data_IF_846645439312
#
_entry.id   IF_846645439312
#
_cell.length_a   1.000
_cell.length_b   1.000
_cell.length_c   1.000
_cell.angle_alpha   90.00
_cell.angle_beta   90.00
_cell.angle_gamma   90.00
#
_symmetry.space_group_name_H-M   'P 1'
#
loop_
_entity.id
_entity.type
_entity.pdbx_description
1 polymer ?
#
# COMPACT_ATOMS: atom_id res chain seq x y z
N UNK A 1 -6.26 3.10 16.99
CA UNK A 1 -6.27 2.23 15.91
C UNK A 1 -7.43 2.59 14.64
N UNK A 2 -8.63 3.04 15.34
CA UNK A 2 -9.96 3.69 14.07
C UNK A 2 -9.41 4.74 13.79
N UNK A 3 -9.40 5.51 14.40
CA UNK A 3 -8.49 6.92 14.02
C UNK A 3 -7.50 7.06 12.71
N UNK A 4 -6.50 6.16 12.89
CA UNK A 4 -6.20 5.97 11.76
C UNK A 4 -6.82 5.48 10.32
N UNK A 5 -7.79 4.64 10.62
CA UNK A 5 -8.45 4.27 9.33
C UNK A 5 -8.88 4.93 9.10
N UNK A 6 -9.86 5.66 9.99
CA UNK A 6 -10.44 6.63 9.43
C UNK A 6 -10.02 8.15 8.66
N UNK A 7 -8.57 8.21 9.12
CA UNK A 7 -7.96 9.18 8.39
C UNK A 7 -7.13 8.35 7.26
N UNK A 8 -6.87 7.38 6.79
CA UNK A 8 -6.62 7.25 5.53
C UNK A 8 -7.68 6.71 4.67
N UNK A 9 -8.66 5.64 4.50
CA UNK A 9 -9.59 5.65 4.24
C UNK A 9 -10.77 7.17 3.94
N UNK A 10 -10.55 8.01 4.88
CA UNK A 10 -11.67 9.51 4.72
C UNK A 10 -13.34 8.71 5.15
N UNK A 11 -13.12 7.39 6.06
CA UNK A 11 -14.07 7.00 6.85
C UNK A 11 -14.13 7.38 8.40
N UNK A 12 -15.73 7.30 8.45
CA UNK A 12 -16.25 8.00 9.69
C UNK A 12 -16.80 6.41 10.68
N UNK A 13 -15.98 5.51 11.11
CA UNK A 13 -16.53 3.97 11.53
C UNK A 13 -16.22 4.89 13.00
N UNK A 14 -17.34 4.27 14.06
CA UNK A 14 -17.61 4.95 15.50
C UNK A 14 -17.10 3.56 16.28
N UNK A 15 -16.82 2.82 15.49
CA UNK A 15 -16.03 1.03 16.17
C UNK A 15 -15.40 0.24 15.62
N UNK A 16 -14.87 -0.72 16.23
CA UNK A 16 -14.04 -1.69 15.45
C UNK A 16 -14.45 -2.68 14.87
N UNK A 17 -15.44 -2.82 15.89
CA UNK A 17 -16.80 -4.00 15.60
C UNK A 17 -17.63 -3.68 13.79
N UNK A 18 -17.32 -2.29 13.56
CA UNK A 18 -17.83 -1.56 12.27
C UNK A 18 -16.66 -2.02 10.80
N UNK A 19 -15.50 -2.72 11.24
CA UNK A 19 -14.84 -3.27 10.03
C UNK A 19 -14.93 -4.59 10.19
N UNK A 20 -15.92 -5.35 10.51
CA UNK A 20 -16.68 -6.66 10.58
C UNK A 20 -17.29 -6.81 8.69
N UNK A 21 -17.18 -5.61 8.08
CA UNK A 21 -17.85 -5.87 6.71
C UNK A 21 -16.73 -5.77 5.82
N UNK A 22 -16.02 -6.05 6.12
CA UNK A 22 -14.58 -6.47 4.95
C UNK A 22 -13.89 -5.58 4.42
N UNK A 23 -14.96 -4.22 3.70
CA UNK A 23 -14.79 -3.09 2.70
C UNK A 23 -12.93 -2.43 2.78
N UNK A 24 -12.91 -2.06 4.14
CA UNK A 24 -12.38 -0.97 4.25
C UNK A 24 -10.57 -1.94 4.42
N UNK A 25 -11.00 -3.14 4.52
CA UNK A 25 -9.74 -3.88 4.29
C UNK A 25 -9.03 -4.07 3.11
N UNK A 26 -9.99 -4.60 1.95
CA UNK A 26 -10.15 -4.49 0.51
C UNK A 26 -9.60 -3.12 0.00
N UNK A 27 -10.43 -2.19 0.64
CA UNK A 27 -9.85 -0.35 0.13
C UNK A 27 -8.30 -0.51 0.07
N UNK A 28 -8.24 -0.78 1.38
CA UNK A 28 -6.50 -1.12 2.03
C UNK A 28 -5.38 -1.90 1.17
N UNK A 29 -5.99 -2.71 0.58
CA UNK A 29 -5.37 -3.71 -0.16
C UNK A 29 -4.89 -2.94 -1.85
N UNK A 30 -5.99 -2.35 -2.39
CA UNK A 30 -6.03 -1.79 -3.24
C UNK A 30 -4.72 -0.61 -3.41
N UNK A 31 -4.96 0.40 -1.90
CA UNK A 31 -4.09 1.35 -1.74
C UNK A 31 -2.75 1.10 -1.77
N UNK A 32 -2.13 -0.42 -0.65
CA UNK A 32 -1.11 -1.11 -1.66
C UNK A 32 -0.35 -1.88 -2.81
N UNK A 33 -1.75 -2.67 -3.10
CA UNK A 33 -1.12 -3.14 -4.53
C UNK A 33 -2.22 -2.70 -5.22
N UNK A 34 -2.26 -1.74 -6.12
CA UNK A 34 -3.43 -1.32 -7.33
C UNK A 34 -3.27 -2.62 -7.80
N UNK A 35 -5.04 -3.09 -8.12
CA UNK A 35 -5.37 -4.26 -9.04
C UNK A 35 -5.53 -5.44 -8.41
N UNK A 36 -5.05 -5.54 -7.28
CA UNK A 36 -5.08 -7.10 -6.65
C UNK A 36 -6.18 -7.00 -6.06
N UNK A 37 -6.99 -6.07 -6.21
CA UNK A 37 -8.79 -6.58 -5.51
C UNK A 37 -9.86 -6.04 -6.61
N UNK A 38 -10.68 -6.87 -7.16
CA UNK A 38 -11.75 -6.02 -7.76
C UNK A 38 -12.52 -5.08 -7.29
N UNK A 39 -12.40 -3.96 -6.80
CA UNK A 39 -13.12 -3.10 -6.08
C UNK A 39 -14.55 -3.23 -6.38
N UNK A 40 -14.88 -3.58 -8.20
CA UNK A 40 -16.46 -3.05 -8.25
C UNK A 40 -17.31 -4.27 -7.87
N UNK A 41 -16.12 -5.15 -6.86
CA UNK A 41 -17.21 -6.08 -6.12
C UNK A 41 -17.51 -6.03 -5.00
N UNK A 42 -16.66 -5.36 -4.12
CA UNK A 42 -16.72 -5.03 -2.54
C UNK A 42 -18.14 -4.09 -2.70
N UNK A 43 -18.57 -4.40 -1.36
CA UNK A 43 -19.71 -3.87 -0.97
C UNK A 43 -19.25 -3.67 -0.06
N UNK A 44 -19.25 -1.71 -0.04
CA UNK A 44 -18.81 -0.36 0.82
C UNK A 44 -19.91 -0.25 1.60
N UNK A 45 -21.13 0.04 1.28
CA UNK A 45 -22.76 0.11 1.86
C UNK A 45 -23.49 -1.13 2.42
N UNK A 46 -22.96 -1.77 3.34
CA UNK A 46 -24.32 -3.54 3.96
C UNK A 46 -24.31 -3.44 5.19
N UNK A 47 -25.13 -4.21 5.24
CA UNK A 47 -26.00 -4.56 6.96
C UNK A 47 -25.61 -6.31 6.76
N UNK A 48 -25.39 -6.80 5.78
CA UNK A 48 -25.58 -8.22 5.32
C UNK A 48 -24.18 -9.48 5.97
N UNK A 49 -24.34 -10.34 6.70
CA UNK A 49 -23.29 -10.81 6.64
C UNK A 49 -23.24 -12.02 5.69
N UNK A 50 -23.93 -11.99 5.14
CA UNK A 50 -23.32 -13.30 3.53
C UNK A 50 -22.71 -11.89 2.78
N UNK A 51 -23.05 -10.73 2.77
CA UNK A 51 -22.15 -9.52 1.76
C UNK A 51 -20.45 -9.16 2.78
N UNK A 52 -20.63 -9.33 4.10
CA UNK A 52 -19.18 -9.45 4.53
C UNK A 52 -18.39 -10.88 4.62
N UNK A 53 -18.86 -11.52 4.19
CA UNK A 53 -18.32 -13.22 4.00
C UNK A 53 -17.65 -12.96 2.48
N UNK A 54 -18.56 -12.50 1.70
CA UNK A 54 -17.94 -12.00 0.04
C UNK A 54 -16.82 -10.98 0.25
N UNK A 55 -17.01 -9.97 0.61
CA UNK A 55 -15.84 -9.10 1.00
C UNK A 55 -14.20 -9.32 1.19
N UNK A 56 -14.54 -9.98 2.82
CA UNK A 56 -13.31 -11.04 3.29
C UNK A 56 -13.26 -12.32 2.20
N UNK A 57 -13.78 -12.82 1.30
CA UNK A 57 -12.96 -13.80 0.45
C UNK A 57 -12.77 -13.30 -0.73
N UNK A 58 -12.96 -11.95 -1.13
CA UNK A 58 -12.08 -11.22 -2.18
C UNK A 58 -11.11 -10.86 -1.42
N UNK A 59 -10.97 -10.50 -0.06
CA UNK A 59 -10.05 -9.88 0.68
C UNK A 59 -8.38 -11.16 0.45
N UNK A 60 -9.28 -12.26 1.38
CA UNK A 60 -8.40 -13.77 1.29
C UNK A 60 -7.71 -13.98 -0.21
N UNK A 61 -8.59 -13.56 -1.40
CA UNK A 61 -7.69 -13.36 -2.90
C UNK A 61 -6.33 -12.56 -3.14
N UNK A 62 -6.63 -11.73 -2.44
CA UNK A 62 -5.56 -10.21 -2.79
C UNK A 62 -4.94 -10.69 -2.21
N UNK A 63 -4.58 -11.36 -0.79
CA UNK A 63 -3.90 -11.97 0.34
C UNK A 63 -3.02 -12.94 -0.46
N UNK A 64 -3.76 -13.77 -1.11
CA UNK A 64 -2.89 -15.16 -1.78
C UNK A 64 -2.00 -14.63 -3.17
N UNK A 65 -2.57 -13.53 -3.97
CA UNK A 65 -1.93 -12.96 -4.91
C UNK A 65 -0.54 -12.55 -4.48
N UNK A 66 -0.49 -11.68 -3.51
CA UNK A 66 0.59 -10.67 -2.85
C UNK A 66 1.32 -11.81 -2.46
N UNK A 67 1.15 -13.12 -2.02
CA UNK A 67 1.59 -13.78 -1.37
C UNK A 67 2.05 -13.69 0.01
N UNK A 68 1.10 -13.04 0.74
CA UNK A 68 0.90 -13.01 2.67
C UNK A 68 0.35 -14.06 3.21
N UNK A 69 1.23 -14.51 3.92
CA UNK A 69 1.00 -16.47 4.73
C UNK A 69 0.02 -15.89 5.51
N UNK A 70 -1.00 -14.73 5.93
CA UNK A 70 -1.49 -14.71 6.89
C UNK A 70 -3.17 -15.13 6.63
N UNK A 71 -3.33 -16.16 7.57
CA UNK A 71 -5.02 -16.60 8.02
C UNK A 71 -6.18 -15.48 8.10
N UNK A 72 -7.16 -15.60 7.68
CA UNK A 72 -7.69 -14.72 7.76
C UNK A 72 -9.15 -15.13 8.67
N UNK A 73 -8.99 -15.00 10.05
CA UNK A 73 -10.33 -15.75 10.78
C UNK A 73 -11.94 -15.21 10.36
N UNK A 74 -11.95 -15.47 9.16
CA UNK A 74 -13.59 -14.70 8.74
C UNK A 74 -14.79 -15.05 9.61
N UNK A 75 -15.04 -16.30 9.83
CA UNK A 75 -16.07 -16.69 10.63
C UNK A 75 -16.40 -16.17 11.98
N UNK A 76 -14.92 -15.34 12.28
CA UNK A 76 -15.22 -14.51 13.68
C UNK A 76 -15.11 -13.01 13.30
N UNK A 77 -14.38 -12.82 12.47
CA UNK A 77 -14.15 -11.46 12.07
C UNK A 77 -15.90 -10.63 11.50
N UNK A 78 -16.80 -11.69 10.64
CA UNK A 78 -17.91 -11.26 10.03
C UNK A 78 -19.13 -11.22 11.32
N UNK A 79 -18.74 -12.12 12.52
CA UNK A 79 -19.59 -11.75 14.03
C UNK A 79 -19.45 -10.59 14.28
N UNK A 80 -18.58 -9.87 14.38
CA UNK A 80 -17.97 -8.64 15.13
C UNK A 80 -17.73 -8.73 15.89
N UNK A 81 -17.12 -9.88 16.93
CA UNK A 81 -16.82 -9.45 18.16
C UNK A 81 -15.42 -8.69 18.57
N UNK A 82 -15.52 -7.80 19.12
CA UNK A 82 -14.44 -6.91 19.43
C UNK A 82 -13.08 -7.47 19.53
N UNK A 83 -12.65 -8.26 19.64
CA UNK A 83 -11.53 -8.91 20.59
C UNK A 83 -10.81 -9.46 18.92
N UNK A 84 -11.26 -10.18 18.33
CA UNK A 84 -10.92 -10.80 16.84
C UNK A 84 -10.50 -9.95 15.86
N UNK A 85 -11.73 -8.55 15.63
CA UNK A 85 -11.39 -7.63 14.89
C UNK A 85 -10.61 -6.83 15.08
N UNK A 86 -9.86 -6.42 16.53
CA UNK A 86 -9.27 -5.48 16.56
C UNK A 86 -7.57 -6.50 16.96
N UNK A 87 -7.56 -7.86 17.05
CA UNK A 87 -6.47 -8.55 16.27
C UNK A 87 -6.19 -8.53 15.50
N UNK A 88 -7.23 -9.15 14.31
CA UNK A 88 -6.85 -8.70 13.08
C UNK A 88 -6.60 -7.39 12.62
N UNK A 89 -7.19 -6.29 13.10
CA UNK A 89 -6.89 -4.99 12.57
C UNK A 89 -5.37 -3.98 12.80
N UNK A 90 -4.74 -4.87 14.30
CA UNK A 90 -3.55 -4.62 14.35
C UNK A 90 -2.58 -5.36 13.53
N UNK A 91 -2.63 -6.68 13.40
CA UNK A 91 -1.62 -7.25 12.25
C UNK A 91 -1.91 -6.34 11.02
N UNK A 92 -3.15 -6.14 10.70
CA UNK A 92 -3.26 -5.57 9.75
C UNK A 92 -2.63 -4.03 9.27
N UNK A 93 -2.36 -3.09 10.24
CA UNK A 93 -2.11 -2.27 10.55
C UNK A 93 -0.09 -2.95 10.56
N UNK A 94 0.18 -3.38 11.13
CA UNK A 94 1.60 -3.86 10.99
C UNK A 94 1.95 -4.13 9.26
N UNK A 95 0.94 -4.95 9.12
CA UNK A 95 0.95 -5.89 7.39
C UNK A 95 1.06 -4.15 6.56
N UNK A 96 0.22 -3.47 6.52
CA UNK A 96 0.46 -1.89 6.06
C UNK A 96 1.68 -1.28 6.33
N UNK A 97 2.09 -1.28 7.02
CA UNK A 97 3.14 0.04 7.63
C UNK A 97 4.47 -0.83 6.96
N UNK A 98 4.22 -2.05 6.78
CA UNK A 98 5.35 -2.75 5.76
C UNK A 98 5.59 -2.58 4.69
N UNK A 99 4.00 -3.12 3.68
CA UNK A 99 4.15 -2.87 2.75
C UNK A 99 3.67 -1.20 1.94
N UNK A 100 3.65 -0.35 2.85
CA UNK A 100 3.78 0.99 2.61
C UNK A 100 4.54 1.90 2.08
N UNK A 101 5.15 2.25 1.04
CA UNK A 101 5.87 2.99 1.15
C UNK A 101 5.12 4.85 0.72
N UNK A 102 5.19 5.48 2.26
CA UNK A 102 5.35 7.27 2.00
C UNK A 102 6.43 7.68 1.17
N UNK A 103 5.90 8.37 0.39
CA UNK A 103 6.55 9.02 -0.96
C UNK A 103 7.71 9.95 -0.39
N UNK A 104 8.79 9.50 -0.73
CA UNK A 104 9.92 9.53 -0.39
C UNK A 104 10.49 10.92 -1.10
N UNK A 105 10.18 12.02 -1.00
CA UNK A 105 10.51 13.39 -1.29
C UNK A 105 12.09 13.65 -1.58
N UNK A 106 12.76 12.96 -0.98
CA UNK A 106 14.38 12.90 -1.30
C UNK A 106 15.05 11.56 -2.16
N UNK A 107 14.32 10.71 -2.88
CA UNK A 107 14.41 9.73 -3.50
C UNK A 107 13.62 10.73 -4.75
N UNK A 108 12.64 11.17 -4.84
CA UNK A 108 11.78 11.95 -6.20
C UNK A 108 13.21 13.16 -5.95
N UNK A 109 13.51 13.22 -5.94
CA UNK A 109 15.06 14.11 -6.04
C UNK A 109 16.25 13.85 -5.99
N UNK A 110 16.34 12.59 -6.23
CA UNK A 110 17.63 11.95 -6.48
C UNK A 110 18.88 12.89 -5.30
N UNK A 111 18.44 12.65 -4.14
CA UNK A 111 18.60 13.27 -3.06
C UNK A 111 18.89 14.53 -2.80
N UNK A 112 18.81 15.08 -4.66
CA UNK A 112 18.88 16.78 -4.61
C UNK A 112 17.98 17.52 -3.47
N UNK A 113 19.59 18.51 -2.35
CA UNK A 113 18.45 19.73 -1.51
C UNK A 113 17.89 20.23 -2.17
N UNK A 114 16.80 21.10 -1.18
CA UNK A 114 15.82 22.11 -2.07
C UNK A 114 15.83 23.03 -0.33
N UNK A 115 15.72 24.57 -0.83
CA UNK A 115 16.30 25.83 0.24
C UNK A 115 16.87 26.68 -0.67
N UNK A 116 16.41 28.06 -0.23
CA UNK A 116 17.57 28.92 -0.73
C UNK A 116 18.86 28.81 -0.70
N UNK A 117 19.49 28.68 -1.74
CA UNK A 117 21.00 28.55 -1.59
C UNK A 117 21.56 29.32 -1.22
N UNK A 118 23.55 28.99 -0.75
CA UNK A 118 24.50 29.75 -0.90
C UNK A 118 25.04 28.30 -1.68
N UNK A 119 25.53 28.41 -2.62
CA UNK A 119 26.70 27.67 -3.42
C UNK A 119 27.93 28.08 -2.25
N UNK A 120 28.38 27.10 -1.95
CA UNK A 120 29.46 26.91 -1.09
C UNK A 120 30.82 26.96 -2.34
N UNK A 121 31.59 27.93 -1.70
CA UNK A 121 32.75 28.51 -3.25
C UNK A 121 33.93 27.19 -2.86
N UNK A 122 34.36 26.49 -4.40
CA UNK A 122 35.42 26.23 -4.40
C UNK A 122 35.33 24.58 -4.06
N UNK A 123 34.65 23.94 -4.56
CA UNK A 123 35.69 22.32 -5.30
C UNK A 123 36.92 23.15 -6.64
N UNK A 124 37.11 23.33 -6.12
CA UNK A 124 39.03 23.32 -7.45
C UNK A 124 39.00 22.37 -7.90
N UNK A 125 39.07 22.48 -9.44
CA UNK A 125 39.70 21.42 -10.69
C UNK A 125 39.07 19.87 -11.11
N UNK A 126 38.58 20.40 -11.93
CA UNK A 126 38.50 19.54 -13.07
C UNK A 126 37.80 20.78 -14.57
N UNK A 127 39.55 20.72 -15.20
CA UNK A 127 39.53 21.39 -16.77
C UNK A 127 38.24 20.80 -17.81
N UNK A 128 38.05 21.80 -18.65
CA UNK A 128 37.42 21.77 -19.44
C UNK A 128 38.08 21.50 -20.79
N UNK A 129 37.44 20.76 -21.66
CA UNK A 129 37.27 20.60 -23.28
C UNK A 129 35.88 19.68 -23.82
N UNK A 130 35.73 19.90 -24.88
CA UNK A 130 34.52 20.09 -25.49
C UNK A 130 33.85 19.12 -26.36
N UNK A 131 32.50 19.01 -26.08
CA UNK A 131 31.49 18.95 -27.45
C UNK A 131 31.38 17.83 -28.68
N UNK A 132 30.63 17.03 -28.34
CA UNK A 132 29.88 16.12 -29.76
C UNK A 132 28.86 15.27 -29.68
N UNK A 133 27.97 14.84 -30.09
CA UNK A 133 26.83 15.07 -30.98
C UNK A 133 25.81 14.09 -31.35
N UNK A 134 24.89 14.48 -31.71
CA UNK A 134 23.33 13.67 -32.06
C UNK A 134 23.36 12.39 -31.56
N UNK A 135 22.17 11.58 -31.36
CA UNK A 135 20.32 11.96 -31.55
C UNK A 135 19.32 10.44 -31.22
N UNK A 136 18.51 10.64 -31.22
CA UNK A 136 16.86 9.80 -31.56
C UNK A 136 16.89 9.19 -30.32
N UNK A 137 15.47 9.12 -29.65
CA UNK A 137 14.52 8.27 -29.71
C UNK A 137 14.66 6.71 -29.09
N UNK A 138 13.69 6.82 -28.15
CA UNK A 138 13.16 6.08 -27.96
C UNK A 138 11.57 6.12 -26.87
N UNK A 139 10.42 5.97 -27.64
CA UNK A 139 9.17 5.75 -26.71
C UNK A 139 8.61 4.02 -26.56
N UNK A 140 8.60 4.05 -25.26
CA UNK A 140 8.05 2.40 -24.85
C UNK A 140 7.19 2.61 -23.65
N UNK A 141 6.05 2.42 -22.81
CA UNK A 141 5.29 2.09 -22.34
C UNK A 141 6.20 1.63 -21.12
N UNK A 142 6.42 1.32 -20.06
CA UNK A 142 7.02 0.56 -19.25
C UNK A 142 6.34 0.06 -17.90
N UNK A 143 5.71 -1.51 -18.36
CA UNK A 143 5.40 -2.20 -17.31
C UNK A 143 5.88 -2.57 -15.71
N UNK A 144 6.90 -1.35 -15.71
CA UNK A 144 7.60 -1.31 -14.14
C UNK A 144 6.67 -1.55 -12.89
N UNK A 145 5.49 -0.88 -12.84
CA UNK A 145 4.74 -0.62 -11.68
C UNK A 145 4.20 -1.68 -11.09
N UNK A 146 3.86 -2.67 -12.24
CA UNK A 146 3.23 -4.20 -11.83
C UNK A 146 4.75 -5.07 -11.66
N UNK A 147 5.82 -5.12 -11.87
CA UNK A 147 7.36 -5.51 -11.03
C UNK A 147 8.05 -4.63 -10.24
N UNK A 148 7.37 -3.90 -10.02
CA UNK A 148 7.94 -3.15 -8.42
C UNK A 148 6.69 -3.18 -7.66
N UNK A 149 5.59 -3.42 -7.79
CA UNK A 149 4.58 -4.24 -6.90
C UNK A 149 5.01 -5.46 -6.59
N UNK A 150 5.30 -6.24 -7.36
CA UNK A 150 5.15 -7.83 -7.08
C UNK A 150 6.98 -8.12 -6.66
N UNK A 151 7.70 -7.29 -6.51
CA UNK A 151 9.18 -6.90 -5.79
C UNK A 151 8.89 -6.67 -4.01
N UNK A 152 8.12 -5.60 -4.24
CA UNK A 152 8.12 -5.13 -3.00
C UNK A 152 7.24 -6.13 -1.79
N UNK A 153 5.79 -6.71 -2.55
CA UNK A 153 5.13 -7.83 -1.51
C UNK A 153 6.40 -9.28 -1.74
N UNK A 154 7.19 -9.50 -2.47
CA UNK A 154 8.45 -10.66 -2.28
C UNK A 154 9.60 -9.93 -0.82
N UNK A 155 9.63 -8.70 -0.35
CA UNK A 155 10.38 -8.27 0.60
C UNK A 155 9.63 -8.52 1.74
N UNK A 156 8.34 -8.32 1.88
CA UNK A 156 7.76 -8.51 3.06
C UNK A 156 7.60 -9.54 3.96
N UNK A 157 7.25 -10.38 3.06
CA UNK A 157 7.54 -11.95 3.35
C UNK A 157 8.56 -12.72 4.18
N UNK A 158 9.76 -11.80 4.41
CA UNK A 158 11.03 -11.56 5.39
C UNK A 158 10.47 -11.58 6.57
N UNK A 159 9.63 -10.66 7.24
CA UNK A 159 9.84 -10.02 8.32
C UNK A 159 8.40 -10.36 9.09
N UNK A 160 7.62 -10.95 8.50
CA UNK A 160 6.11 -11.58 9.24
C UNK A 160 6.31 -12.78 9.46
N UNK A 161 7.32 -13.61 9.60
CA UNK A 161 7.55 -14.75 10.21
C UNK A 161 8.97 -14.16 10.80
#
# INVERSE_FOLDING_TARGET
>A
MLAWVNERLRAQFGKIEELRTGAAYCQFMDMLFPSSVPMTHVKFCTNSEHEYIQNFKILQAAFKEVKADKIIPIDKLVKGDFQDNFEFLQWFKKFFDTNYDDYDASAARDGARMGYGKTNLQAIQQKFEPLTTASAAHSTLSSSMALESITKAQRAISIIK
#
